data_IF_766426542089
#
_entry.id   IF_766426542089
#
_cell.length_a   1.000
_cell.length_b   1.000
_cell.length_c   1.000
_cell.angle_alpha   90.00
_cell.angle_beta   90.00
_cell.angle_gamma   90.00
#
_symmetry.space_group_name_H-M   'P 1'
#
loop_
_entity.id
_entity.type
_entity.pdbx_description
1 polymer ?
#
# COMPACT_ATOMS: atom_id res chain seq x y z
N UNK A 1 -5.52 15.90 8.10
CA UNK A 1 -5.02 14.97 8.87
C UNK A 1 -4.53 15.59 10.06
N UNK A 2 -4.42 16.80 10.51
CA UNK A 2 -3.32 17.35 11.74
C UNK A 2 -4.73 17.36 12.65
N UNK A 3 -5.47 17.98 12.11
CA UNK A 3 -6.67 18.22 13.31
C UNK A 3 -7.28 16.47 13.89
N UNK A 4 -6.98 15.82 12.99
CA UNK A 4 -7.76 14.66 13.60
C UNK A 4 -6.30 13.87 14.52
N UNK A 5 -5.00 13.78 14.09
CA UNK A 5 -4.17 13.79 15.03
C UNK A 5 -4.26 14.60 16.40
N UNK A 6 -4.55 15.96 16.41
CA UNK A 6 -4.82 16.62 17.56
C UNK A 6 -5.87 15.99 18.75
N UNK A 7 -6.88 15.84 17.65
CA UNK A 7 -8.27 15.09 18.41
C UNK A 7 -7.97 14.27 19.21
N UNK A 8 -7.50 12.72 18.43
CA UNK A 8 -7.07 11.94 19.16
C UNK A 8 -5.48 11.59 19.97
N UNK A 9 -5.15 12.77 20.29
CA UNK A 9 -3.90 12.87 20.99
C UNK A 9 -2.31 12.20 20.55
N UNK A 10 -2.45 12.00 18.69
CA UNK A 10 -1.79 11.15 18.28
C UNK A 10 -0.58 11.74 18.30
N UNK A 11 0.76 11.87 18.31
CA UNK A 11 2.31 11.99 18.01
C UNK A 11 2.79 11.61 16.64
N UNK A 12 2.05 12.33 15.43
CA UNK A 12 2.17 12.33 14.27
C UNK A 12 2.92 13.67 13.41
N UNK A 13 3.52 12.79 12.45
CA UNK A 13 4.46 14.15 11.66
C UNK A 13 3.21 13.95 10.15
N UNK A 14 2.81 15.15 10.03
CA UNK A 14 1.80 15.17 8.54
C UNK A 14 2.83 16.14 7.59
N UNK A 15 2.94 14.93 6.26
CA UNK A 15 3.70 15.56 5.01
C UNK A 15 3.22 15.15 4.06
N UNK A 16 2.59 16.04 3.15
CA UNK A 16 1.82 15.92 1.96
C UNK A 16 2.69 15.20 1.03
N UNK A 17 1.98 14.51 0.55
CA UNK A 17 2.40 13.51 -0.56
C UNK A 17 1.74 13.20 -2.22
N UNK A 18 2.22 13.28 -3.33
CA UNK A 18 1.26 13.24 -4.01
C UNK A 18 1.62 12.12 -5.08
N UNK A 19 0.99 10.88 -5.11
CA UNK A 19 1.43 9.65 -5.77
C UNK A 19 1.86 10.27 -7.58
N UNK A 20 3.47 9.43 -7.65
CA UNK A 20 3.99 9.35 -8.85
C UNK A 20 4.70 11.43 -9.65
N UNK A 21 4.44 12.35 -8.18
CA UNK A 21 5.23 13.60 -7.76
C UNK A 21 6.70 13.43 -7.10
N UNK A 22 7.71 13.80 -7.48
CA UNK A 22 9.33 14.14 -6.88
C UNK A 22 9.66 15.18 -6.25
N UNK A 23 8.71 15.21 -5.29
CA UNK A 23 9.39 16.46 -4.28
C UNK A 23 10.72 16.38 -3.34
N UNK A 24 11.83 17.36 -2.63
CA UNK A 24 12.31 17.31 -1.99
C UNK A 24 12.06 16.15 -0.33
N UNK A 25 11.01 16.63 -0.57
CA UNK A 25 10.73 15.67 1.17
C UNK A 25 10.67 14.32 0.68
N UNK A 26 10.65 13.53 -0.30
CA UNK A 26 9.97 12.24 -0.20
C UNK A 26 11.66 11.30 -0.76
N UNK A 27 12.54 12.01 -1.11
CA UNK A 27 13.93 11.38 -0.86
C UNK A 27 14.69 10.98 0.29
N UNK A 28 14.22 12.06 1.49
CA UNK A 28 14.76 11.66 2.66
C UNK A 28 13.83 11.03 3.32
N UNK A 29 12.84 10.06 2.95
CA UNK A 29 11.59 9.18 3.50
C UNK A 29 12.36 7.91 3.99
N UNK A 30 12.84 7.24 5.03
CA UNK A 30 12.84 5.79 4.99
C UNK A 30 12.34 4.92 6.09
N UNK A 31 10.95 4.43 5.30
CA UNK A 31 9.67 3.95 5.81
C UNK A 31 10.48 2.32 6.14
N UNK A 32 9.57 1.84 7.50
CA UNK A 32 9.76 0.53 7.67
C UNK A 32 8.90 -0.43 6.97
N UNK A 33 7.58 0.37 7.32
CA UNK A 33 6.72 0.31 6.47
C UNK A 33 5.53 0.55 5.92
N UNK A 34 4.46 1.19 5.06
CA UNK A 34 3.92 1.42 4.40
C UNK A 34 2.45 1.18 3.93
N UNK A 35 2.21 2.01 4.90
CA UNK A 35 0.14 1.61 4.68
C UNK A 35 -0.14 2.05 4.33
N UNK A 36 -1.29 1.37 2.98
CA UNK A 36 -2.40 1.92 2.39
C UNK A 36 -3.55 0.99 2.48
N UNK A 37 -4.66 2.39 3.21
CA UNK A 37 -6.10 1.49 2.96
C UNK A 37 -6.46 2.33 2.09
N UNK A 38 -7.73 1.39 1.41
CA UNK A 38 -8.20 1.55 0.42
C UNK A 38 -7.64 3.01 -1.08
N UNK A 39 -6.12 2.50 -0.77
CA UNK A 39 -5.70 3.10 -1.94
C UNK A 39 -5.29 2.78 -3.62
N UNK A 40 -5.95 0.91 -3.66
CA UNK A 40 -6.33 1.04 -4.97
C UNK A 40 -7.67 0.69 -5.70
N UNK A 41 -8.44 1.76 -5.81
CA UNK A 41 -9.87 2.17 -6.27
C UNK A 41 -10.16 3.24 -7.37
N UNK A 42 -8.70 3.61 -7.77
CA UNK A 42 -8.82 4.58 -9.14
C UNK A 42 -7.49 4.22 -10.27
N UNK A 43 -8.14 3.16 -10.97
CA UNK A 43 -6.81 2.61 -12.09
C UNK A 43 -6.13 3.90 -12.50
N UNK A 44 -6.70 4.67 -13.06
CA UNK A 44 -5.49 5.92 -13.58
C UNK A 44 -4.46 6.19 -12.62
N UNK A 45 -4.61 5.70 -11.11
CA UNK A 45 -3.58 6.53 -10.55
C UNK A 45 -2.49 5.21 -9.69
N UNK A 46 -2.63 3.88 -10.35
CA UNK A 46 -2.14 2.97 -9.98
C UNK A 46 -0.43 3.00 -10.49
N UNK A 47 -0.21 3.57 -11.37
CA UNK A 47 1.16 3.30 -12.26
C UNK A 47 1.64 4.61 -10.98
N UNK A 48 1.55 5.53 -10.85
CA UNK A 48 1.90 6.76 -10.05
C UNK A 48 2.24 6.38 -8.70
N UNK A 49 1.18 5.45 -7.91
CA UNK A 49 1.29 4.77 -6.08
C UNK A 49 1.89 3.87 -6.63
N UNK A 50 2.38 2.76 -7.70
CA UNK A 50 3.36 2.28 -7.21
C UNK A 50 4.89 2.67 -7.60
N UNK A 51 4.66 3.42 -8.54
CA UNK A 51 5.95 4.03 -8.98
C UNK A 51 6.76 4.94 -7.49
N UNK A 52 5.36 5.33 -6.74
CA UNK A 52 5.84 6.22 -5.63
C UNK A 52 6.32 4.99 -4.21
N UNK A 53 5.44 3.91 -4.16
CA UNK A 53 5.29 2.60 -3.09
C UNK A 53 7.18 2.38 -3.34
N UNK A 54 7.43 1.95 -4.53
CA UNK A 54 8.65 1.80 -5.32
C UNK A 54 10.21 2.36 -4.76
N UNK A 55 9.84 3.33 -5.00
CA UNK A 55 10.40 4.40 -4.96
C UNK A 55 10.74 4.43 -3.11
N UNK A 56 9.94 4.27 -2.59
CA UNK A 56 10.26 4.30 -1.19
C UNK A 56 11.05 3.16 -0.39
N UNK A 57 10.04 2.01 -1.14
CA UNK A 57 10.87 0.39 -0.97
C UNK A 57 12.17 0.47 -0.96
N UNK A 58 12.68 1.08 -2.27
CA UNK A 58 14.37 0.91 -2.92
C UNK A 58 15.19 1.80 -1.88
N UNK A 59 14.37 2.37 -1.04
CA UNK A 59 15.60 4.08 -0.01
C UNK A 59 15.58 2.96 0.74
N UNK A 60 14.85 2.03 1.50
CA UNK A 60 14.72 1.37 2.31
C UNK A 60 14.76 -0.50 2.89
N UNK A 61 15.86 -0.69 2.41
CA UNK A 61 16.55 -1.92 2.61
C UNK A 61 15.29 -2.49 3.67
N UNK A 62 14.30 -3.68 3.17
CA UNK A 62 13.96 -4.72 4.15
C UNK A 62 12.56 -3.49 4.57
N UNK A 63 12.25 -2.69 3.97
CA UNK A 63 10.51 -2.11 4.03
C UNK A 63 9.67 -3.30 3.82
N UNK A 64 8.40 -3.05 4.01
CA UNK A 64 6.83 -3.34 3.12
C UNK A 64 6.19 -2.95 2.70
N UNK A 65 5.06 -2.42 1.73
CA UNK A 65 4.09 -2.16 1.75
C UNK A 65 3.34 -3.00 1.79
N UNK A 66 2.23 -2.69 3.11
CA UNK A 66 1.22 -3.46 3.18
C UNK A 66 -0.59 -3.14 2.67
N UNK A 67 -1.28 -3.01 1.96
CA UNK A 67 -2.43 -2.61 1.48
C UNK A 67 -3.87 -3.04 1.83
N UNK A 68 -4.78 -3.18 2.25
CA UNK A 68 -6.13 -3.44 2.12
C UNK A 68 -6.45 -3.55 0.36
N UNK A 69 -7.07 -4.06 0.03
CA UNK A 69 -7.57 -4.27 -1.68
C UNK A 69 -8.61 -4.70 -1.55
N UNK A 70 -10.02 -3.99 -1.86
CA UNK A 70 -11.69 -5.07 -2.32
C UNK A 70 -11.02 -5.63 -3.91
N UNK A 71 -11.39 -7.18 -3.92
CA UNK A 71 -11.22 -7.63 -5.43
C UNK A 71 -12.20 -7.48 -6.28
N UNK A 72 -11.90 -6.82 -7.14
CA UNK A 72 -13.00 -6.58 -8.09
C UNK A 72 -12.15 -6.76 -9.72
N UNK A 73 -12.83 -6.76 -10.58
CA UNK A 73 -12.21 -6.75 -12.17
C UNK A 73 -10.93 -6.47 -12.68
N UNK A 74 -10.82 -5.79 -12.30
CA UNK A 74 -9.50 -4.94 -12.58
C UNK A 74 -8.23 -5.78 -12.11
N UNK A 75 -8.29 -6.87 -11.74
CA UNK A 75 -6.60 -7.57 -10.78
C UNK A 75 -5.34 -7.69 -11.67
N UNK A 76 -6.16 -8.06 -12.78
CA UNK A 76 -4.78 -8.37 -14.10
C UNK A 76 -3.84 -7.03 -14.20
N UNK A 77 -4.40 -5.91 -14.50
CA UNK A 77 -4.13 -4.42 -14.33
C UNK A 77 -2.81 -4.30 -12.81
N UNK A 78 -3.45 -4.54 -11.92
CA UNK A 78 -2.88 -4.42 -10.63
C UNK A 78 -1.27 -5.73 -10.41
N UNK A 79 -1.53 -7.01 -11.14
CA UNK A 79 -0.91 -7.67 -11.15
C UNK A 79 0.44 -7.11 -12.36
N UNK A 80 -0.03 -7.06 -13.29
CA UNK A 80 1.18 -6.23 -14.05
C UNK A 80 1.76 -5.00 -13.94
N UNK A 81 0.99 -3.87 -13.46
CA UNK A 81 1.55 -2.74 -12.58
C UNK A 81 3.07 -3.18 -11.21
N UNK A 82 2.38 -4.26 -10.61
CA UNK A 82 3.47 -5.25 -10.01
C UNK A 82 4.61 -5.64 -10.47
N UNK A 83 4.72 -6.35 -11.45
CA UNK A 83 5.86 -6.73 -12.08
C UNK A 83 6.55 -5.45 -13.17
N UNK A 84 5.79 -4.63 -13.82
CA UNK A 84 6.57 -3.59 -14.19
C UNK A 84 7.35 -2.60 -13.43
N UNK A 85 6.89 -2.46 -11.94
CA UNK A 85 7.78 -1.88 -11.28
C UNK A 85 8.82 -2.55 -10.10
N UNK A 86 8.76 -3.62 -10.61
CA UNK A 86 9.43 -4.77 -9.88
C UNK A 86 9.06 -5.38 -8.21
N UNK A 87 8.06 -4.60 -8.13
CA UNK A 87 7.20 -5.34 -6.68
C UNK A 87 6.34 -6.96 -7.45
N UNK A 88 6.53 -7.71 -5.83
CA UNK A 88 5.78 -9.01 -5.49
C UNK A 88 4.84 -9.38 -4.37
N UNK A 89 3.98 -9.96 -4.52
CA UNK A 89 3.49 -10.00 -3.44
C UNK A 89 3.94 -11.06 -2.54
N UNK A 90 4.63 -10.83 -1.16
CA UNK A 90 5.13 -11.86 -0.09
C UNK A 90 3.59 -12.51 0.36
N UNK A 91 3.01 -11.77 1.27
CA UNK A 91 1.85 -12.37 1.58
C UNK A 91 0.24 -12.20 1.35
N UNK A 92 -0.81 -12.82 1.03
CA UNK A 92 -2.00 -12.48 1.04
C UNK A 92 -3.05 -13.06 1.98
N UNK A 93 -3.02 -12.46 2.57
CA UNK A 93 -4.73 -12.76 3.93
C UNK A 93 -5.91 -12.02 3.47
N UNK A 94 -6.84 -12.70 3.74
CA UNK A 94 -8.00 -12.73 3.88
C UNK A 94 -8.59 -11.79 4.80
N UNK A 95 -8.67 -10.53 4.22
CA UNK A 95 -9.33 -9.19 5.61
C UNK A 95 -10.44 -10.14 6.60
N UNK A 96 -11.66 -10.46 5.97
CA UNK A 96 -12.62 -11.51 6.93
C UNK A 96 -11.69 -12.11 8.01
N UNK A 97 -10.57 -12.97 7.89
CA UNK A 97 -9.88 -13.54 8.54
C UNK A 97 -9.51 -13.21 10.13
N UNK A 98 -9.56 -11.60 9.92
CA UNK A 98 -9.10 -10.94 11.08
C UNK A 98 -10.00 -9.82 11.91
N UNK A 99 -11.18 -10.15 11.13
CA UNK A 99 -12.44 -9.29 11.80
C UNK A 99 -13.16 -10.51 12.96
N UNK A 100 -13.88 -9.69 14.22
CA UNK A 100 -15.14 -10.52 14.77
C UNK A 100 -15.88 -11.08 14.03
N UNK A 101 -16.34 -12.12 14.49
CA UNK A 101 -17.21 -12.98 13.30
C UNK A 101 -18.68 -12.16 13.58
N UNK A 102 -19.04 -11.32 14.57
CA UNK A 102 -20.18 -10.85 13.71
C UNK A 102 -20.11 -9.27 13.24
N UNK A 103 -19.09 -8.59 13.14
CA UNK A 103 -19.00 -7.63 12.25
C UNK A 103 -18.29 -8.35 10.42
N UNK A 104 -17.65 -9.23 10.74
CA UNK A 104 -17.50 -10.41 9.38
C UNK A 104 -18.94 -10.49 8.49
N UNK A 105 -20.34 -10.59 9.34
CA UNK A 105 -21.40 -11.12 8.71
C UNK A 105 -22.14 -10.16 8.18
N UNK A 106 -21.43 -8.73 8.94
CA UNK A 106 -22.38 -7.92 8.34
C UNK A 106 -21.52 -6.96 6.80
N UNK A 107 -20.77 -7.56 6.71
CA UNK A 107 -20.32 -6.89 5.40
C UNK A 107 -19.82 -7.98 4.17
N UNK A 108 -20.15 -7.77 3.17
CA UNK A 108 -20.03 -8.38 2.11
C UNK A 108 -18.90 -8.13 0.90
N UNK A 109 -18.65 -8.77 0.08
CA UNK A 109 -17.39 -8.39 -0.66
C UNK A 109 -15.93 -9.34 -0.30
N UNK A 110 -15.42 -9.06 -0.95
CA UNK A 110 -13.70 -10.10 -0.68
C UNK A 110 -12.48 -8.95 -0.56
N UNK A 111 -11.97 -8.37 0.58
CA UNK A 111 -11.18 -8.05 0.66
C UNK A 111 -9.57 -8.82 1.37
N UNK A 112 -8.76 -8.09 1.03
CA UNK A 112 -7.38 -9.25 1.33
C UNK A 112 -6.93 -7.82 1.31
N UNK A 113 -5.64 -7.93 2.59
CA UNK A 113 -4.48 -7.71 2.74
C UNK A 113 -3.61 -8.24 2.23
N UNK A 114 -2.86 -7.46 1.61
CA UNK A 114 -1.70 -7.33 0.40
C UNK A 114 -0.60 -7.09 1.07
N UNK A 115 0.84 -7.54 1.36
CA UNK A 115 1.91 -7.56 1.78
C UNK A 115 3.05 -7.71 0.35
N UNK A 116 3.08 -6.02 0.09
CA UNK A 116 4.45 -6.24 -0.96
C UNK A 116 5.80 -6.12 -1.12
N UNK A 117 6.44 -6.65 -1.88
CA UNK A 117 7.68 -5.79 -1.38
C UNK A 117 8.90 -6.62 -2.68
N UNK A 118 9.36 -5.85 -2.50
CA UNK A 118 10.53 -5.88 -4.06
C UNK A 118 11.19 -6.75 -4.54
N UNK A 119 11.21 -7.58 -5.79
CA UNK A 119 11.73 -8.27 -6.02
C UNK A 119 13.16 -8.45 -5.85
N UNK A 120 13.66 -9.58 -5.27
CA UNK A 120 15.18 -9.80 -5.14
C UNK A 120 15.85 -10.16 -6.38
N UNK A 121 17.09 -9.82 -6.79
CA UNK A 121 17.73 -9.93 -8.05
C UNK A 121 17.96 -11.63 -8.17
N UNK A 122 17.61 -12.42 -7.08
CA UNK A 122 17.96 -13.54 -7.40
C UNK A 122 16.56 -14.33 -8.65
N UNK A 123 15.68 -13.67 -8.40
CA UNK A 123 14.47 -14.31 -9.09
C UNK A 123 13.69 -13.88 -10.05
N UNK A 124 15.12 -13.18 -11.46
CA UNK A 124 14.58 -12.27 -12.30
C UNK A 124 15.14 -12.79 -13.46
#
# INVERSE_FOLDING_TARGET
MRRVCDLNKLECNVLGLTWGVWDSSIFDLRPTIILGADVLYDSNAFDDLFATVTFLLRNSPGSTFITSYHNRSGHHLIEFLMRKWGLKCVKLLDGFSILPSFKASQLSGNIQLVEMALMSKDNA
#
